data_IF_699408186017
#
_entry.id   IF_699408186017
#
_cell.length_a   1.000
_cell.length_b   1.000
_cell.length_c   1.000
_cell.angle_alpha   90.00
_cell.angle_beta   90.00
_cell.angle_gamma   90.00
#
_symmetry.space_group_name_H-M   'P 1'
#
loop_
_entity.id
_entity.type
_entity.pdbx_description
1 polymer ?
#
# COMPACT_ATOMS: atom_id res chain seq x y z
N UNK A 1 -48.87 12.51 -18.22
CA UNK A 1 -47.79 12.17 -18.30
C UNK A 1 -46.68 11.46 -17.96
N UNK A 2 -46.43 10.26 -18.47
CA UNK A 2 -45.45 8.96 -18.53
C UNK A 2 -44.12 10.05 -18.08
N UNK A 3 -43.36 10.01 -17.15
CA UNK A 3 -41.90 10.52 -17.23
C UNK A 3 -41.17 9.39 -17.27
N UNK A 4 -40.32 9.21 -18.74
CA UNK A 4 -39.84 8.11 -19.22
C UNK A 4 -38.73 8.55 -17.61
N UNK A 5 -38.13 7.10 -17.45
CA UNK A 5 -36.86 7.11 -16.29
C UNK A 5 -35.77 7.77 -17.23
N UNK A 6 -35.05 8.66 -16.07
CA UNK A 6 -34.14 8.95 -17.20
C UNK A 6 -32.76 8.28 -17.60
N UNK A 7 -32.86 8.04 -18.83
CA UNK A 7 -31.88 7.29 -19.89
C UNK A 7 -30.94 8.04 -19.23
N UNK A 8 -30.06 6.80 -19.10
CA UNK A 8 -29.12 6.83 -17.79
C UNK A 8 -27.62 7.75 -18.06
N UNK A 9 -27.48 8.09 -16.91
CA UNK A 9 -26.42 8.98 -16.64
C UNK A 9 -24.90 8.34 -17.77
N UNK A 10 -25.09 6.67 -17.39
CA UNK A 10 -24.18 5.66 -18.43
C UNK A 10 -24.71 6.20 -20.21
N UNK A 11 -25.63 6.53 -20.49
CA UNK A 11 -25.52 6.82 -21.89
C UNK A 11 -25.09 8.22 -22.18
N UNK A 12 -25.28 9.23 -20.97
CA UNK A 12 -24.46 10.81 -21.16
C UNK A 12 -22.85 10.13 -21.14
N UNK A 13 -22.42 9.35 -20.80
CA UNK A 13 -20.99 8.99 -20.63
C UNK A 13 -20.11 8.33 -21.91
N UNK A 14 -21.32 7.00 -22.42
CA UNK A 14 -20.80 6.88 -23.80
C UNK A 14 -20.49 7.78 -24.49
N UNK A 15 -21.81 8.92 -24.74
CA UNK A 15 -21.56 9.96 -26.03
C UNK A 15 -20.43 10.96 -25.45
N UNK A 16 -20.02 10.93 -24.14
CA UNK A 16 -18.59 11.40 -23.78
C UNK A 16 -17.67 10.90 -23.83
N UNK A 17 -17.55 9.75 -24.27
CA UNK A 17 -16.44 8.81 -24.77
C UNK A 17 -16.21 9.28 -25.68
N UNK A 18 -17.00 8.68 -26.94
CA UNK A 18 -17.70 9.46 -27.93
C UNK A 18 -17.59 10.70 -28.27
N UNK A 19 -17.74 11.56 -27.36
CA UNK A 19 -17.31 13.03 -27.93
C UNK A 19 -16.05 12.64 -28.69
N UNK A 20 -15.44 13.57 -29.98
CA UNK A 20 -14.31 13.54 -30.40
C UNK A 20 -13.21 14.25 -29.91
N UNK A 21 -13.53 15.30 -28.70
CA UNK A 21 -12.34 15.94 -27.82
C UNK A 21 -11.93 14.88 -27.05
N UNK A 22 -12.22 13.93 -26.14
CA UNK A 22 -12.04 13.22 -25.65
C UNK A 22 -11.50 11.76 -26.08
N UNK A 23 -11.92 11.66 -28.00
CA UNK A 23 -11.12 10.32 -28.47
C UNK A 23 -10.12 10.98 -28.90
N UNK A 24 -10.18 12.44 -29.20
CA UNK A 24 -8.77 12.92 -29.70
C UNK A 24 -8.05 13.07 -28.56
N UNK A 25 -8.11 13.72 -27.50
CA UNK A 25 -7.30 13.60 -26.52
C UNK A 25 -6.65 12.08 -25.94
N UNK A 26 -7.57 11.29 -26.33
CA UNK A 26 -7.46 9.78 -26.10
C UNK A 26 -5.91 9.30 -27.21
N UNK A 27 -6.33 9.76 -28.56
CA UNK A 27 -5.44 9.43 -29.39
C UNK A 27 -4.36 10.48 -30.08
N UNK A 28 -4.64 11.51 -29.57
CA UNK A 28 -3.14 12.17 -29.50
C UNK A 28 -2.33 13.03 -28.60
N UNK A 29 -2.02 11.80 -27.80
CA UNK A 29 -0.84 11.66 -26.19
C UNK A 29 -1.72 12.80 -25.48
N UNK A 30 -2.46 12.63 -24.97
CA UNK A 30 -3.25 12.84 -23.62
C UNK A 30 -3.41 11.76 -22.77
N UNK A 31 -2.61 10.18 -23.82
CA UNK A 31 -3.30 9.35 -23.02
C UNK A 31 -2.57 9.18 -21.17
N UNK A 32 -3.56 8.77 -20.49
CA UNK A 32 -2.99 8.17 -19.16
C UNK A 32 -1.75 7.33 -19.64
N UNK A 33 -0.62 7.85 -18.93
CA UNK A 33 0.63 6.72 -19.11
C UNK A 33 0.63 5.34 -17.67
N UNK A 34 0.87 4.40 -17.76
CA UNK A 34 0.68 3.68 -16.77
C UNK A 34 1.82 2.82 -16.90
N UNK A 35 2.62 2.71 -15.39
CA UNK A 35 3.76 1.98 -14.87
C UNK A 35 5.00 3.37 -15.28
N UNK A 36 6.38 2.63 -14.92
CA UNK A 36 7.46 3.63 -15.47
C UNK A 36 8.04 3.91 -16.72
N UNK A 37 8.60 4.55 -16.91
CA UNK A 37 9.33 4.97 -17.99
C UNK A 37 11.09 4.28 -17.66
N UNK A 38 12.06 5.49 -18.36
CA UNK A 38 13.43 5.33 -18.22
C UNK A 38 13.72 6.19 -16.71
N UNK A 39 14.66 5.78 -16.01
CA UNK A 39 15.63 4.35 -16.12
C UNK A 39 15.29 2.92 -15.60
N UNK A 40 13.91 3.19 -15.74
CA UNK A 40 13.51 1.85 -14.51
C UNK A 40 13.55 0.59 -15.13
N UNK A 41 12.68 0.70 -16.74
CA UNK A 41 12.63 -0.18 -17.69
C UNK A 41 14.41 -0.89 -18.08
N UNK A 42 15.10 -0.33 -18.40
CA UNK A 42 16.42 -0.50 -18.53
C UNK A 42 17.33 -1.30 -17.17
N UNK A 43 17.29 -0.66 -16.13
CA UNK A 43 17.77 -1.26 -14.87
C UNK A 43 17.01 -2.54 -14.98
N UNK A 44 15.91 -2.94 -14.73
CA UNK A 44 14.69 -4.36 -14.62
C UNK A 44 15.27 -5.23 -15.65
N UNK A 45 15.24 -4.73 -16.90
CA UNK A 45 15.44 -5.04 -17.79
C UNK A 45 17.60 -5.88 -17.78
N UNK A 46 18.09 -5.31 -17.25
CA UNK A 46 19.36 -5.61 -16.83
C UNK A 46 19.46 -6.86 -15.43
N UNK A 47 18.56 -6.53 -15.14
CA UNK A 47 18.37 -7.02 -13.31
C UNK A 47 17.51 -8.78 -13.87
N UNK A 48 17.11 -8.58 -15.22
CA UNK A 48 16.66 -10.03 -15.41
C UNK A 48 15.24 -10.04 -14.98
N UNK A 49 14.22 -9.19 -15.20
CA UNK A 49 13.09 -8.83 -14.28
C UNK A 49 12.15 -8.82 -15.42
N UNK A 50 10.87 -9.68 -15.04
CA UNK A 50 9.50 -9.98 -16.10
C UNK A 50 8.93 -8.33 -15.66
N UNK A 51 8.30 -8.13 -16.36
CA UNK A 51 7.12 -6.72 -16.35
C UNK A 51 5.80 -7.51 -16.52
N UNK A 52 4.79 -6.95 -15.44
CA UNK A 52 3.41 -7.12 -14.91
C UNK A 52 2.68 -7.18 -16.28
N UNK A 53 1.55 -8.22 -16.50
CA UNK A 53 0.48 -7.63 -17.12
C UNK A 53 -0.37 -7.28 -16.64
N UNK A 54 -0.61 -6.04 -16.88
CA UNK A 54 -1.58 -4.97 -15.85
C UNK A 54 -2.59 -5.40 -16.16
N UNK A 55 -3.44 -5.72 -17.19
CA UNK A 55 -4.96 -6.55 -17.39
C UNK A 55 -5.45 -7.62 -16.64
N UNK A 56 -4.10 -8.71 -16.76
CA UNK A 56 -4.04 -10.07 -15.85
C UNK A 56 -4.21 -9.69 -14.58
N UNK A 57 -3.40 -8.52 -14.38
CA UNK A 57 -3.20 -8.09 -12.67
C UNK A 57 -4.73 -7.62 -12.16
N UNK A 58 -5.00 -6.86 -13.05
CA UNK A 58 -6.39 -6.31 -12.79
C UNK A 58 -7.70 -7.16 -12.47
N UNK A 59 -7.48 -8.05 -13.79
CA UNK A 59 -8.28 -9.18 -13.50
C UNK A 59 -8.70 -9.92 -12.15
N UNK A 60 -7.03 -10.26 -11.82
CA UNK A 60 -7.14 -11.26 -10.51
C UNK A 60 -7.85 -10.49 -9.01
N UNK A 61 -7.37 -9.25 -9.11
CA UNK A 61 -7.35 -8.19 -8.30
C UNK A 61 -8.91 -7.97 -7.74
N UNK A 62 -9.12 -7.89 -9.26
CA UNK A 62 -11.18 -7.88 -8.92
C UNK A 62 -11.94 -9.58 -8.33
N UNK A 63 -11.36 -10.45 -9.10
CA UNK A 63 -11.48 -12.17 -8.35
C UNK A 63 -11.60 -11.77 -6.95
N UNK A 64 -10.58 -11.98 -7.01
CA UNK A 64 -10.37 -11.54 -5.73
C UNK A 64 -10.99 -10.73 -3.92
N UNK A 65 -11.52 -9.68 -4.81
CA UNK A 65 -12.49 -8.66 -4.05
C UNK A 65 -13.61 -9.30 -4.33
N UNK A 66 -14.36 -9.88 -5.08
CA UNK A 66 -15.70 -10.74 -5.31
C UNK A 66 -15.48 -11.91 -5.01
N UNK A 67 -14.37 -12.21 -4.67
CA UNK A 67 -14.57 -13.58 -3.75
C UNK A 67 -15.16 -13.23 -2.42
N UNK A 68 -14.42 -12.29 -1.61
CA UNK A 68 -14.53 -12.05 -0.40
C UNK A 68 -15.99 -11.41 -0.27
N UNK A 69 -16.51 -10.69 -1.27
CA UNK A 69 -17.88 -10.27 -0.99
C UNK A 69 -18.94 -11.38 -1.17
N UNK A 70 -18.61 -12.24 -2.06
CA UNK A 70 -19.26 -13.67 -2.29
C UNK A 70 -19.12 -14.06 -0.56
N UNK A 71 -17.86 -14.47 -0.13
CA UNK A 71 -17.71 -15.28 1.08
C UNK A 71 -18.21 -14.69 2.51
N UNK A 72 -18.87 -13.45 2.70
CA UNK A 72 -19.36 -12.74 3.20
C UNK A 72 -20.94 -12.50 3.03
N UNK A 73 -21.44 -13.08 1.92
CA UNK A 73 -23.11 -12.58 2.04
C UNK A 73 -23.29 -11.11 1.41
N UNK A 74 -22.10 -10.78 0.75
CA UNK A 74 -22.50 -8.87 0.61
C UNK A 74 -22.97 -8.57 -0.91
N UNK A 75 -23.91 -7.31 -1.19
CA UNK A 75 -24.06 -7.78 -2.86
C UNK A 75 -22.77 -6.62 -3.73
N UNK A 76 -22.04 -5.73 -2.76
CA UNK A 76 -20.81 -5.44 -3.10
C UNK A 76 -19.91 -4.70 -1.75
N UNK A 77 -19.42 -3.92 -2.90
CA UNK A 77 -18.46 -2.82 -2.11
C UNK A 77 -18.41 -1.64 -2.80
N UNK A 78 -18.69 -0.43 -1.68
CA UNK A 78 -18.16 1.23 -2.07
C UNK A 78 -17.24 1.40 -1.65
N UNK A 79 -15.56 1.82 -2.53
CA UNK A 79 -14.53 1.82 -1.95
C UNK A 79 -14.54 3.47 -2.24
N UNK A 80 -13.67 4.09 -1.22
CA UNK A 80 -13.11 5.52 -1.43
C UNK A 80 -12.03 5.74 -0.76
N UNK A 81 -11.16 4.64 -0.55
CA UNK A 81 -9.89 4.75 0.16
C UNK A 81 -9.06 4.69 -0.92
N UNK A 82 -7.99 5.64 -1.21
CA UNK A 82 -7.51 5.67 -3.15
C UNK A 82 -6.59 4.16 -3.21
N UNK A 83 -5.95 3.73 -1.98
CA UNK A 83 -5.44 2.34 -2.15
C UNK A 83 -6.03 1.53 -2.81
N UNK A 84 -7.40 1.39 -2.11
CA UNK A 84 -8.50 0.52 -2.67
C UNK A 84 -9.08 0.65 -4.24
N UNK A 85 -9.04 1.56 -4.19
CA UNK A 85 -9.73 2.46 -5.65
C UNK A 85 -8.33 2.06 -6.50
N UNK A 86 -7.55 1.98 -6.29
CA UNK A 86 -5.37 2.23 -7.02
C UNK A 86 -5.52 0.47 -6.92
N UNK A 87 -5.95 -0.79 -6.23
CA UNK A 87 -6.07 -2.36 -6.48
C UNK A 87 -7.01 -2.69 -7.00
N UNK A 88 -8.20 -1.43 -7.32
CA UNK A 88 -9.04 -2.14 -8.16
C UNK A 88 -9.27 -1.75 -9.40
N UNK A 89 -8.48 -0.42 -9.71
CA UNK A 89 -9.05 -0.02 -10.88
C UNK A 89 -7.72 0.41 -11.45
N UNK A 90 -6.18 0.23 -10.86
CA UNK A 90 -4.80 0.64 -11.23
C UNK A 90 -5.00 1.95 -12.18
N UNK A 91 -5.81 2.96 -11.76
CA UNK A 91 -6.36 4.02 -12.18
C UNK A 91 -5.83 4.75 -11.05
N UNK A 92 -4.77 6.12 -11.93
CA UNK A 92 -4.30 7.56 -11.34
C UNK A 92 -4.69 7.91 -10.26
N UNK A 93 -4.59 8.33 -9.27
CA UNK A 93 -5.29 9.24 -8.13
C UNK A 93 -4.22 10.12 -7.38
N UNK A 94 -5.28 10.47 -6.21
CA UNK A 94 -4.58 11.96 -5.86
C UNK A 94 -4.82 11.57 -4.30
N UNK A 95 -3.86 10.98 -3.89
CA UNK A 95 -3.96 9.66 -2.86
C UNK A 95 -4.65 10.60 -1.28
N UNK A 96 -3.59 11.29 -0.80
CA UNK A 96 -3.74 13.06 -0.23
C UNK A 96 -4.98 13.35 -0.28
N UNK A 97 -5.32 13.89 -1.22
CA UNK A 97 -6.40 14.57 -1.47
C UNK A 97 -7.85 13.99 -1.38
N UNK A 98 -8.16 12.86 -2.03
CA UNK A 98 -8.82 11.74 -1.87
C UNK A 98 -9.23 11.18 -0.75
N UNK A 99 -7.93 11.05 -0.02
CA UNK A 99 -8.15 10.55 1.66
C UNK A 99 -8.64 11.91 2.38
N UNK A 100 -9.02 12.99 2.12
CA UNK A 100 -9.60 14.73 2.74
C UNK A 100 -11.10 14.97 2.26
N UNK A 101 -11.21 14.13 0.59
CA UNK A 101 -12.24 14.44 0.41
C UNK A 101 -13.16 13.41 -0.50
N UNK A 102 -14.21 13.21 -0.31
CA UNK A 102 -14.75 11.81 -1.13
C UNK A 102 -15.55 12.20 -2.42
N UNK A 103 -14.57 12.60 -3.25
CA UNK A 103 -14.71 12.80 -4.40
C UNK A 103 -14.76 11.90 -5.47
N UNK A 104 -13.75 10.93 -5.28
CA UNK A 104 -13.52 9.53 -5.97
C UNK A 104 -14.11 8.21 -5.45
N UNK A 105 -15.25 7.68 -6.12
CA UNK A 105 -15.50 6.51 -5.41
C UNK A 105 -15.56 5.19 -6.39
N UNK A 106 -15.58 4.09 -6.17
CA UNK A 106 -15.83 2.83 -7.14
C UNK A 106 -17.20 1.51 -6.50
N UNK A 107 -18.24 1.86 -7.24
CA UNK A 107 -18.86 0.41 -6.77
C UNK A 107 -18.23 -0.97 -7.37
N UNK A 108 -18.57 -1.93 -6.96
CA UNK A 108 -17.63 -3.46 -6.85
C UNK A 108 -18.86 -4.29 -6.67
N UNK A 109 -20.02 -4.81 -7.60
CA UNK A 109 -20.69 -5.63 -7.67
C UNK A 109 -20.54 -7.11 -7.26
N UNK A 110 -20.99 -7.76 -6.65
CA UNK A 110 -19.92 -9.23 -6.29
C UNK A 110 -20.27 -9.94 -7.90
N UNK A 111 -21.43 -9.54 -8.83
CA UNK A 111 -21.43 -10.06 -10.33
C UNK A 111 -21.95 -8.89 -11.07
N UNK A 112 -21.34 -8.62 -12.25
CA UNK A 112 -21.80 -7.68 -13.43
C UNK A 112 -20.56 -6.91 -13.03
N UNK A 113 -20.77 -5.51 -13.99
CA UNK A 113 -19.65 -4.47 -14.57
C UNK A 113 -19.43 -3.69 -12.87
N UNK A 114 -18.27 -3.47 -12.75
CA UNK A 114 -17.85 -1.90 -11.90
C UNK A 114 -18.49 -0.76 -12.47
N UNK A 115 -18.84 0.35 -11.18
CA UNK A 115 -18.56 1.83 -11.74
C UNK A 115 -17.66 2.45 -10.86
N UNK A 116 -16.95 3.22 -11.91
CA UNK A 116 -16.51 4.31 -11.33
C UNK A 116 -16.76 5.96 -11.03
N UNK A 117 -17.30 6.65 -10.01
CA UNK A 117 -17.59 7.83 -9.54
C UNK A 117 -16.47 8.48 -10.13
N UNK A 118 -16.07 9.57 -10.70
CA UNK A 118 -15.10 10.50 -11.03
C UNK A 118 -15.20 11.94 -10.80
N UNK A 119 -14.11 12.52 -10.20
CA UNK A 119 -14.23 13.88 -10.15
C UNK A 119 -15.08 14.78 -11.52
N UNK A 120 -16.05 15.50 -11.59
CA UNK A 120 -16.23 16.08 -13.04
C UNK A 120 -15.41 16.59 -13.98
N UNK A 121 -15.19 16.01 -14.46
CA UNK A 121 -14.28 16.31 -16.01
C UNK A 121 -13.04 15.66 -16.00
N UNK A 122 -13.03 14.63 -14.86
CA UNK A 122 -11.76 13.51 -14.56
C UNK A 122 -12.00 12.00 -15.41
N UNK A 123 -13.34 12.01 -16.03
CA UNK A 123 -14.25 10.91 -16.12
C UNK A 123 -12.43 9.90 -17.21
N UNK A 124 -12.17 10.81 -17.98
CA UNK A 124 -10.94 10.64 -19.15
C UNK A 124 -9.52 9.53 -18.14
N UNK A 125 -9.16 9.64 -16.99
CA UNK A 125 -8.42 9.20 -16.41
C UNK A 125 -8.30 8.01 -16.00
N UNK A 126 -9.74 7.27 -16.59
CA UNK A 126 -9.62 5.93 -16.22
C UNK A 126 -10.55 4.87 -17.21
N UNK A 127 -10.30 5.91 -18.69
CA UNK A 127 -10.67 5.17 -19.73
C UNK A 127 -9.77 4.67 -20.64
N UNK A 128 -8.94 3.94 -20.48
CA UNK A 128 -7.96 2.75 -20.53
C UNK A 128 -8.29 1.48 -19.54
N UNK A 129 -9.09 1.68 -18.65
CA UNK A 129 -9.16 0.28 -17.74
C UNK A 129 -10.78 0.06 -18.97
N UNK A 130 -10.26 -1.23 -19.69
CA UNK A 130 -11.21 -2.23 -19.75
C UNK A 130 -12.15 -3.01 -19.19
N UNK A 131 -12.42 -2.60 -17.57
CA UNK A 131 -13.02 -3.58 -16.69
C UNK A 131 -14.08 -2.11 -15.80
N UNK A 132 -13.46 -1.59 -16.37
CA UNK A 132 -14.39 0.02 -16.00
C UNK A 132 -15.50 -0.24 -16.81
N UNK A 133 -16.81 -0.45 -16.91
CA UNK A 133 -17.80 -0.55 -17.94
C UNK A 133 -18.72 0.76 -17.60
N UNK A 134 -18.81 1.57 -16.96
CA UNK A 134 -18.83 3.12 -16.88
C UNK A 134 -18.42 3.63 -15.92
N UNK A 135 -18.18 4.98 -16.05
CA UNK A 135 -17.80 5.92 -15.10
C UNK A 135 -18.54 7.24 -15.14
N UNK A 136 -19.35 8.13 -14.26
CA UNK A 136 -19.97 8.35 -13.45
C UNK A 136 -19.36 9.86 -13.07
N UNK A 137 -20.19 11.50 -12.94
CA UNK A 137 -19.39 12.44 -12.31
C UNK A 137 -19.93 11.98 -10.72
N UNK A 138 -19.23 12.25 -9.71
CA UNK A 138 -19.38 12.34 -8.34
C UNK A 138 -20.35 12.91 -7.59
N UNK A 139 -21.28 12.56 -6.96
CA UNK A 139 -22.39 13.75 -5.92
C UNK A 139 -21.18 14.10 -5.23
N UNK A 140 -20.50 15.20 -4.70
CA UNK A 140 -19.53 15.27 -4.04
C UNK A 140 -20.65 15.56 -2.59
N UNK A 141 -20.50 14.98 -1.46
CA UNK A 141 -21.26 15.77 -0.21
C UNK A 141 -19.92 16.19 1.24
N UNK A 142 -19.28 16.39 0.42
CA UNK A 142 -17.77 16.67 1.78
C UNK A 142 -18.38 18.23 1.93
N UNK A 143 -17.91 18.84 3.11
CA UNK A 143 -18.34 19.95 3.32
C UNK A 143 -17.44 20.65 2.48
N UNK A 144 -16.49 20.52 1.87
CA UNK A 144 -15.50 21.19 1.14
C UNK A 144 -16.10 21.42 -0.03
N UNK A 145 -16.71 20.39 -0.30
CA UNK A 145 -16.93 20.07 -2.32
C UNK A 145 -18.50 20.95 -1.97
N UNK A 146 -19.16 20.92 -0.86
CA UNK A 146 -20.69 20.60 -1.00
C UNK A 146 -20.98 22.04 0.25
N UNK A 147 -20.38 22.48 1.17
CA UNK A 147 -20.58 23.62 2.00
C UNK A 147 -21.76 23.44 2.71
N UNK A 148 -23.10 24.22 2.89
CA UNK A 148 -24.28 23.95 3.48
C UNK A 148 -25.33 23.25 2.95
N UNK A 149 -24.94 22.24 2.19
CA UNK A 149 -25.42 21.67 1.09
C UNK A 149 -25.26 19.86 0.94
N UNK A 150 -24.19 19.53 2.31
CA UNK A 150 -23.79 18.37 2.72
C UNK A 150 -24.37 17.40 3.02
N UNK A 151 -25.71 17.70 3.28
CA UNK A 151 -26.39 16.47 3.94
C UNK A 151 -27.59 16.54 2.55
N UNK A 152 -27.90 17.56 1.56
CA UNK A 152 -28.74 16.97 0.62
C UNK A 152 -27.60 16.41 -0.35
N UNK A 153 -26.99 16.62 -0.48
CA UNK A 153 -25.77 15.93 -1.44
C UNK A 153 -25.55 14.06 -0.90
N UNK A 154 -25.51 14.41 -0.04
CA UNK A 154 -25.32 13.04 1.19
C UNK A 154 -26.96 11.99 0.67
N UNK A 155 -27.52 12.56 0.83
CA UNK A 155 -29.20 11.77 -0.05
C UNK A 155 -29.41 11.33 -1.48
N UNK A 156 -28.82 12.84 -1.88
CA UNK A 156 -28.80 12.41 -3.58
C UNK A 156 -27.29 10.91 -3.95
N UNK A 157 -26.66 11.45 -3.18
CA UNK A 157 -25.28 10.23 -3.09
C UNK A 157 -26.29 8.76 -3.41
N UNK A 158 -26.59 8.51 -1.84
CA UNK A 158 -26.92 7.04 -1.09
C UNK A 158 -28.21 6.68 -1.85
N UNK A 159 -29.38 7.88 -2.73
CA UNK A 159 -30.37 7.09 -3.09
C UNK A 159 -29.89 6.45 -4.66
N UNK A 160 -28.79 7.05 -5.22
CA UNK A 160 -27.94 6.64 -6.61
C UNK A 160 -27.31 5.28 -6.09
N UNK A 161 -26.88 4.98 -5.10
CA UNK A 161 -26.19 3.68 -4.84
C UNK A 161 -27.11 3.05 -4.43
N UNK A 162 -28.20 3.19 -3.69
CA UNK A 162 -29.15 2.51 -3.34
C UNK A 162 -30.03 1.70 -4.33
N UNK A 163 -30.09 2.54 -5.73
CA UNK A 163 -30.55 2.07 -7.05
C UNK A 163 -29.58 1.63 -7.56
N UNK A 164 -28.18 1.33 -7.25
CA UNK A 164 -27.25 0.19 -7.99
C UNK A 164 -27.81 -0.79 -7.13
N UNK A 165 -27.33 -0.86 -5.84
CA UNK A 165 -27.82 -1.99 -4.96
C UNK A 165 -29.41 -2.81 -5.74
N UNK A 166 -29.72 -1.93 -5.43
CA UNK A 166 -31.52 -2.51 -5.71
C UNK A 166 -31.11 -3.29 -7.46
N UNK A 167 -30.39 -2.59 -8.04
CA UNK A 167 -30.70 -3.29 -9.41
C UNK A 167 -29.42 -4.51 -9.72
N UNK A 168 -28.43 -4.72 -8.96
CA UNK A 168 -27.49 -5.82 -8.87
C UNK A 168 -27.22 -6.88 -8.12
N UNK A 169 -28.10 -6.29 -6.86
CA UNK A 169 -27.83 -7.11 -5.55
C UNK A 169 -28.74 -8.41 -5.49
N UNK A 170 -29.71 -8.40 -6.37
CA UNK A 170 -30.45 -9.77 -6.39
C UNK A 170 -31.30 -9.65 -4.93
N UNK A 171 -31.76 -8.38 -4.52
CA UNK A 171 -32.41 -8.82 -3.34
C UNK A 171 -31.69 -8.41 -2.10
N UNK A 172 -30.91 -8.67 -2.11
CA UNK A 172 -29.27 -8.60 -1.04
C UNK A 172 -29.30 -6.98 -1.00
N UNK A 173 -29.30 -6.48 0.28
CA UNK A 173 -29.28 -5.08 0.65
C UNK A 173 -27.97 -4.09 1.14
N UNK A 174 -27.10 -5.72 1.60
CA UNK A 174 -25.50 -5.86 2.67
C UNK A 174 -24.54 -5.25 1.66
N UNK A 175 -24.08 -4.43 1.86
CA UNK A 175 -22.79 -3.63 1.39
C UNK A 175 -21.58 -3.48 1.93
N UNK A 176 -20.29 -3.61 1.26
CA UNK A 176 -19.38 -3.20 2.62
C UNK A 176 -18.70 -1.96 1.96
N UNK A 177 -18.70 -1.16 2.83
CA UNK A 177 -18.17 0.42 2.55
C UNK A 177 -17.22 0.61 3.28
N UNK A 178 -16.04 1.52 2.79
CA UNK A 178 -14.69 2.21 3.19
C UNK A 178 -15.19 3.70 3.87
N UNK A 179 -14.38 3.77 5.01
CA UNK A 179 -14.75 4.45 5.81
C UNK A 179 -15.00 6.19 5.25
N UNK A 180 -16.26 6.84 5.47
CA UNK A 180 -17.29 7.86 4.70
C UNK A 180 -17.86 8.85 5.98
N UNK A 181 -17.63 9.94 6.12
CA UNK A 181 -18.53 10.70 6.89
C UNK A 181 -19.70 10.32 7.48
N UNK A 182 -19.85 10.88 8.38
CA UNK A 182 -21.28 9.91 8.92
C UNK A 182 -22.57 10.31 8.67
N UNK A 183 -22.70 11.53 7.39
CA UNK A 183 -23.49 11.83 6.92
C UNK A 183 -24.18 11.19 6.10
N UNK A 184 -23.26 10.39 4.89
CA UNK A 184 -22.94 9.89 4.19
C UNK A 184 -23.86 8.33 4.31
N UNK A 185 -23.17 8.00 5.48
CA UNK A 185 -23.24 6.52 6.11
C UNK A 185 -24.95 6.64 6.65
N UNK A 186 -25.42 7.98 7.33
CA UNK A 186 -26.77 7.61 7.84
C UNK A 186 -27.28 8.09 6.46
N UNK A 187 -27.25 8.22 5.15
CA UNK A 187 -27.92 8.41 4.58
C UNK A 187 -28.29 7.27 3.62
N UNK A 188 -27.19 6.49 3.63
CA UNK A 188 -27.10 4.77 2.83
C UNK A 188 -28.13 4.32 3.65
N UNK A 189 -28.00 4.18 5.21
CA UNK A 189 -28.78 3.61 6.18
C UNK A 189 -30.04 3.99 5.75
N UNK A 190 -30.38 5.13 5.70
CA UNK A 190 -31.99 5.92 5.56
C UNK A 190 -32.43 5.54 4.16
N UNK A 191 -31.85 4.68 3.06
CA UNK A 191 -32.03 4.33 1.47
C UNK A 191 -32.62 2.35 2.01
N UNK A 192 -32.10 2.11 3.32
CA UNK A 192 -32.51 0.43 3.80
C UNK A 192 -31.65 -0.25 3.56
N UNK A 193 -30.10 0.28 3.06
CA UNK A 193 -28.97 -0.50 3.08
C UNK A 193 -28.53 -0.96 4.43
N UNK A 194 -27.82 -2.25 4.86
CA UNK A 194 -27.28 -2.59 6.00
C UNK A 194 -25.91 -2.74 5.33
N UNK A 195 -24.94 -1.43 5.96
CA UNK A 195 -23.29 -1.56 6.14
C UNK A 195 -22.52 -2.26 6.46
N UNK A 196 -21.48 -3.07 6.16
CA UNK A 196 -19.83 -3.25 6.87
C UNK A 196 -18.89 -2.91 6.39
N UNK A 197 -17.96 -2.60 7.06
CA UNK A 197 -16.27 -2.50 7.09
C UNK A 197 -16.39 -3.03 5.41
N UNK A 198 -15.63 -2.03 4.65
CA UNK A 198 -15.06 -2.92 3.61
C UNK A 198 -13.40 -2.94 3.78
N UNK A 199 -12.80 -2.74 5.02
CA UNK A 199 -11.66 -2.90 5.54
C UNK A 199 -10.91 -4.66 5.36
N UNK A 200 -12.13 -5.62 6.15
CA UNK A 200 -11.91 -6.97 6.09
C UNK A 200 -12.73 -7.65 4.74
N UNK A 201 -13.08 -6.73 3.83
CA UNK A 201 -13.01 -7.25 2.23
C UNK A 201 -11.48 -7.58 1.46
N UNK A 202 -11.36 -5.78 1.97
CA UNK A 202 -10.03 -5.47 0.94
C UNK A 202 -8.95 -5.98 1.50
N UNK A 203 -8.70 -6.32 3.04
CA UNK A 203 -7.11 -6.38 3.55
C UNK A 203 -7.15 -8.48 3.26
N UNK A 204 -8.38 -9.08 3.18
CA UNK A 204 -7.87 -10.42 2.46
C UNK A 204 -8.45 -10.40 1.68
N UNK A 205 -8.79 -10.00 0.83
CA UNK A 205 -8.86 -9.76 -0.94
C UNK A 205 -6.99 -9.51 -1.19
N UNK A 206 -6.37 -8.23 -0.60
CA UNK A 206 -4.39 -7.96 -1.30
C UNK A 206 -3.92 -9.23 -0.25
N UNK A 207 -4.04 -9.42 0.81
CA UNK A 207 -3.22 -10.79 0.93
C UNK A 207 -2.06 -11.68 0.41
N UNK A 208 -3.18 -12.28 -0.44
CA UNK A 208 -2.74 -13.15 -1.31
C UNK A 208 -1.99 -12.56 -2.81
N UNK A 209 -1.23 -12.40 -3.05
CA UNK A 209 -0.87 -11.93 -4.59
C UNK A 209 -0.75 -12.77 -5.42
N UNK A 210 -0.92 -12.16 -6.54
CA UNK A 210 -1.02 -12.67 -7.42
C UNK A 210 0.16 -13.14 -8.27
N UNK A 211 0.41 -13.99 -9.23
CA UNK A 211 1.44 -13.42 -10.62
C UNK A 211 2.09 -12.17 -10.46
N UNK A 212 1.23 -11.93 -11.45
CA UNK A 212 1.43 -10.06 -11.75
C UNK A 212 1.90 -9.27 -10.76
N UNK A 213 0.97 -9.26 -9.51
CA UNK A 213 1.68 -8.93 -8.69
C UNK A 213 3.00 -8.72 -8.34
N UNK A 214 3.38 -10.08 -8.03
CA UNK A 214 4.77 -10.67 -7.90
C UNK A 214 5.31 -9.89 -8.40
N UNK A 215 5.21 -10.04 -9.99
CA UNK A 215 6.22 -9.29 -10.84
C UNK A 215 6.64 -7.76 -10.33
N UNK A 216 4.60 -7.13 -10.37
CA UNK A 216 4.99 -5.76 -9.90
C UNK A 216 5.83 -5.10 -8.80
N UNK A 217 6.07 -6.11 -7.88
CA UNK A 217 6.61 -5.85 -6.28
C UNK A 217 7.71 -6.54 -6.65
N UNK A 218 8.28 -7.26 -7.42
CA UNK A 218 10.04 -7.38 -8.02
C UNK A 218 10.50 -6.22 -8.31
N UNK A 219 9.75 -5.52 -8.98
CA UNK A 219 10.46 -4.54 -9.79
C UNK A 219 10.17 -3.18 -8.65
N UNK A 220 9.73 -2.84 -8.26
CA UNK A 220 9.40 -2.12 -6.84
C UNK A 220 10.93 -2.03 -6.19
N UNK A 221 10.51 -3.22 -5.65
CA UNK A 221 11.70 -3.88 -4.65
C UNK A 221 13.32 -3.43 -5.19
N UNK A 222 13.42 -3.71 -6.68
CA UNK A 222 14.70 -3.63 -7.43
C UNK A 222 14.99 -1.67 -7.86
N UNK A 223 13.55 -1.22 -7.60
CA UNK A 223 13.62 0.32 -7.70
C UNK A 223 14.45 0.86 -6.18
N UNK A 224 13.96 0.26 -5.27
CA UNK A 224 13.93 0.62 -3.91
C UNK A 224 15.56 -0.15 -3.59
N UNK A 225 15.93 -0.81 -3.97
CA UNK A 225 17.17 -1.16 -4.37
C UNK A 225 18.31 -0.69 -5.04
N UNK A 226 18.25 0.04 -6.02
CA UNK A 226 18.74 1.15 -6.40
C UNK A 226 18.63 2.42 -5.61
N UNK A 227 17.62 2.96 -5.75
CA UNK A 227 17.13 4.04 -4.91
C UNK A 227 18.19 4.19 -3.85
N UNK A 228 17.74 2.96 -2.79
CA UNK A 228 19.16 2.85 -1.48
C UNK A 228 20.05 2.86 -1.51
N UNK A 229 20.65 2.05 -2.80
CA UNK A 229 22.58 2.59 -2.91
C UNK A 229 22.73 3.79 -3.09
N UNK A 230 22.11 4.19 -4.25
CA UNK A 230 22.47 5.94 -4.18
C UNK A 230 22.45 6.30 -3.13
N UNK A 231 21.34 6.79 -2.53
CA UNK A 231 21.06 7.15 -0.78
C UNK A 231 22.73 6.94 0.09
N UNK A 232 22.79 6.09 0.01
CA UNK A 232 24.01 4.93 0.56
C UNK A 232 25.26 6.14 0.14
N UNK A 233 25.53 5.49 -1.35
CA UNK A 233 26.88 6.75 -2.08
C UNK A 233 27.14 8.03 -1.94
N UNK A 234 25.96 8.79 -1.90
CA UNK A 234 25.69 10.06 -1.15
C UNK A 234 25.70 10.19 0.48
N UNK A 235 25.65 9.47 0.62
CA UNK A 235 25.38 9.99 2.51
C UNK A 235 27.06 10.09 3.17
N UNK A 236 26.84 11.55 3.97
CA UNK A 236 28.26 11.74 4.34
C UNK A 236 27.81 12.47 5.87
N UNK A 237 28.95 12.71 6.31
CA UNK A 237 28.98 13.76 7.55
C UNK A 237 28.64 14.97 7.35
N UNK A 238 27.72 15.78 7.54
CA UNK A 238 27.22 17.03 7.89
C UNK A 238 25.87 17.62 7.01
N UNK A 239 25.66 16.50 6.40
CA UNK A 239 24.22 16.75 5.75
C UNK A 239 22.89 16.44 6.74
N UNK A 240 21.76 16.99 6.43
CA UNK A 240 20.54 16.40 6.95
C UNK A 240 19.94 15.76 7.39
N UNK A 241 19.36 14.62 7.83
CA UNK A 241 18.41 13.62 7.72
C UNK A 241 17.36 13.65 6.82
N UNK A 242 16.87 15.33 6.64
CA UNK A 242 15.73 15.49 5.18
C UNK A 242 16.59 15.64 4.09
N UNK A 243 17.95 16.05 4.04
CA UNK A 243 18.70 15.97 2.78
C UNK A 243 18.82 14.61 2.06
N UNK A 244 19.19 13.39 3.35
CA UNK A 244 19.55 11.99 2.80
C UNK A 244 17.85 11.39 2.56
N UNK A 245 17.15 11.67 3.16
CA UNK A 245 15.59 11.24 2.94
C UNK A 245 15.31 11.65 1.54
N UNK A 246 15.56 12.79 0.89
CA UNK A 246 15.32 13.49 -0.36
C UNK A 246 15.30 13.10 -1.18
N UNK A 247 17.29 12.31 -1.03
CA UNK A 247 17.78 11.48 -2.20
C UNK A 247 16.78 10.12 -2.67
N UNK A 248 16.50 9.52 -1.48
CA UNK A 248 15.79 8.03 -1.76
C UNK A 248 14.56 8.69 -2.28
N UNK A 249 13.41 9.16 -1.88
CA UNK A 249 12.26 9.59 -2.81
C UNK A 249 12.53 9.99 -4.09
N UNK A 250 13.44 11.05 -4.36
CA UNK A 250 14.14 11.47 -6.01
C UNK A 250 13.84 10.44 -6.37
N UNK A 251 14.72 8.96 -5.86
CA UNK A 251 15.40 7.74 -6.93
C UNK A 251 14.20 7.16 -7.08
N UNK A 252 13.26 7.06 -6.25
CA UNK A 252 12.08 6.21 -6.11
C UNK A 252 10.40 6.73 -7.03
N UNK A 253 10.99 8.26 -6.78
CA UNK A 253 10.32 9.04 -7.98
C UNK A 253 10.39 8.79 -9.25
N UNK A 254 11.74 8.69 -9.79
CA UNK A 254 12.45 8.71 -11.04
C UNK A 254 12.27 7.46 -11.77
N UNK A 255 11.43 6.08 -10.62
CA UNK A 255 11.51 4.92 -11.28
C UNK A 255 10.15 4.39 -10.99
N UNK A 256 9.05 5.54 -10.94
CA UNK A 256 7.71 5.53 -10.97
C UNK A 256 7.24 5.24 -9.85
N UNK A 257 7.62 5.35 -8.77
CA UNK A 257 6.79 5.63 -7.16
C UNK A 257 5.75 6.63 -7.07
N UNK A 258 4.74 6.58 -6.87
CA UNK A 258 3.75 7.36 -6.70
C UNK A 258 3.85 8.21 -5.19
N UNK A 259 4.13 7.62 -4.11
CA UNK A 259 3.99 7.85 -2.95
C UNK A 259 4.39 7.73 -1.81
N UNK A 260 4.29 7.74 -0.83
CA UNK A 260 5.43 7.38 0.65
C UNK A 260 4.20 7.85 1.73
N UNK A 261 4.21 6.41 2.58
CA UNK A 261 3.32 6.71 3.82
C UNK A 261 4.00 7.52 4.99
N UNK A 262 5.49 7.38 4.83
CA UNK A 262 6.22 8.20 6.07
C UNK A 262 7.43 8.85 5.56
N UNK A 263 7.99 9.31 6.48
CA UNK A 263 9.75 9.82 6.26
C UNK A 263 10.52 9.56 8.02
N UNK A 264 10.38 7.90 7.99
CA UNK A 264 11.04 7.24 9.09
C UNK A 264 12.83 7.59 8.43
N UNK A 265 13.47 8.11 8.60
CA UNK A 265 14.85 8.35 8.92
C UNK A 265 15.71 8.94 10.14
N UNK A 266 15.92 8.41 10.82
CA UNK A 266 17.19 9.21 11.99
C UNK A 266 18.27 8.99 11.79
N UNK A 267 19.26 10.06 12.50
CA UNK A 267 20.62 9.64 12.60
C UNK A 267 21.26 9.26 14.14
N UNK A 268 21.93 9.27 14.26
CA UNK A 268 22.96 9.71 15.99
C UNK A 268 22.12 8.91 16.82
N UNK A 269 21.74 9.90 17.83
CA UNK A 269 21.00 9.68 19.34
C UNK A 269 19.59 9.51 18.52
N UNK A 270 19.22 9.82 17.36
CA UNK A 270 17.90 10.04 17.25
C UNK A 270 17.51 9.06 17.05
N UNK A 271 17.79 7.84 16.25
CA UNK A 271 17.64 6.60 16.56
C UNK A 271 17.18 5.30 17.63
N UNK A 272 17.48 5.95 18.57
CA UNK A 272 16.93 5.45 19.67
C UNK A 272 16.29 6.44 20.85
N UNK A 273 14.53 5.95 20.99
CA UNK A 273 14.13 5.84 20.30
C UNK A 273 13.44 5.70 19.23
N UNK A 274 13.38 4.74 18.50
CA UNK A 274 12.72 4.26 17.12
C UNK A 274 11.54 5.69 16.81
N UNK A 275 11.06 5.54 15.62
CA UNK A 275 9.50 5.92 14.91
C UNK A 275 9.95 7.79 14.91
N UNK A 276 10.90 7.73 14.40
CA UNK A 276 11.25 9.30 14.51
C UNK A 276 11.55 9.74 12.69
N UNK A 277 10.78 10.59 12.34
CA UNK A 277 10.28 11.09 11.18
C UNK A 277 12.00 11.87 11.22
N UNK A 278 12.41 11.85 9.89
CA UNK A 278 13.62 12.95 9.11
C UNK A 278 13.59 14.49 9.55
N UNK A 279 14.51 14.87 10.01
CA UNK A 279 14.55 16.03 10.35
C UNK A 279 15.31 17.09 10.18
N UNK A 280 15.98 18.26 10.35
CA UNK A 280 16.92 19.53 10.39
C UNK A 280 18.09 18.62 10.97
N UNK A 281 18.22 17.46 11.87
CA UNK A 281 19.52 17.31 12.75
C UNK A 281 20.46 17.13 11.30
N UNK A 282 21.41 17.39 12.09
CA UNK A 282 23.07 17.03 11.20
C UNK A 282 23.96 15.81 11.76
N UNK A 283 23.91 14.62 10.59
CA UNK A 283 24.88 14.01 10.73
C UNK A 283 26.22 13.96 10.84
N UNK A 284 26.21 13.27 11.89
CA UNK A 284 27.97 13.30 12.28
C UNK A 284 28.60 11.99 11.69
N UNK A 285 29.74 11.81 11.60
CA UNK A 285 30.79 10.76 11.95
C UNK A 285 30.76 9.85 12.97
N UNK A 286 30.23 8.66 12.30
CA UNK A 286 30.32 7.47 13.05
C UNK A 286 28.88 7.28 13.50
N UNK A 287 27.56 8.28 13.34
CA UNK A 287 26.33 8.01 13.75
C UNK A 287 25.85 6.40 12.78
N UNK A 288 25.06 6.30 13.69
CA UNK A 288 24.05 5.04 12.62
C UNK A 288 22.75 5.86 12.52
N UNK A 289 22.52 5.49 10.96
CA UNK A 289 21.64 6.20 10.04
C UNK A 289 20.34 5.20 9.56
N UNK A 290 19.52 5.33 10.67
CA UNK A 290 18.55 3.82 9.97
C UNK A 290 17.59 4.75 9.53
N UNK A 291 16.66 3.73 8.70
CA UNK A 291 15.47 4.12 8.18
C UNK A 291 14.42 3.29 7.90
N UNK A 292 13.35 3.93 7.15
CA UNK A 292 12.49 2.58 6.77
C UNK A 292 11.65 3.22 5.34
N UNK A 293 11.63 2.52 4.74
CA UNK A 293 11.11 2.99 3.16
C UNK A 293 9.98 3.45 3.08
N UNK A 294 9.01 2.56 3.54
CA UNK A 294 7.24 2.98 3.51
C UNK A 294 6.48 3.58 2.00
N UNK A 295 7.25 3.15 0.94
CA UNK A 295 6.88 4.06 -0.45
C UNK A 295 6.45 3.09 -1.23
N UNK A 296 5.25 3.48 -1.77
CA UNK A 296 4.34 3.07 -3.00
C UNK A 296 5.35 3.60 -3.99
N UNK A 297 5.82 2.50 -4.82
CA UNK A 297 6.78 1.93 -5.64
C UNK A 297 6.12 2.26 -7.14
N UNK A 298 6.44 1.76 -8.08
CA UNK A 298 6.28 0.95 -9.65
C UNK A 298 5.00 0.29 -9.45
N UNK A 299 4.15 0.89 -10.04
CA UNK A 299 2.64 -0.31 -10.21
C UNK A 299 1.78 -0.53 -9.11
N UNK A 300 1.85 0.84 -8.22
CA UNK A 300 1.43 1.15 -6.99
C UNK A 300 1.53 -0.33 -5.70
N UNK A 301 2.98 -0.75 -6.18
CA UNK A 301 3.60 -2.12 -4.91
C UNK A 301 4.45 -1.51 -4.10
N UNK A 302 4.17 -1.53 -2.97
CA UNK A 302 4.64 -0.75 -1.61
C UNK A 302 6.11 -1.75 -1.70
N UNK A 303 7.36 -0.99 -0.95
CA UNK A 303 8.56 -1.37 -0.36
C UNK A 303 8.71 -0.83 0.89
N UNK A 304 8.82 -1.69 1.82
CA UNK A 304 8.67 -1.44 2.97
C UNK A 304 9.97 -2.53 3.67
N UNK A 305 11.13 -1.52 3.57
CA UNK A 305 11.99 -2.40 3.90
C UNK A 305 13.30 -1.80 4.82
N UNK A 306 13.71 -2.08 5.68
CA UNK A 306 13.99 -0.96 6.69
C UNK A 306 15.39 -1.21 6.71
N UNK A 307 16.60 -0.17 6.68
CA UNK A 307 18.42 -0.40 6.82
C UNK A 307 18.82 0.34 8.03
N UNK A 308 20.10 -0.18 8.46
CA UNK A 308 20.69 0.80 9.09
C UNK A 308 21.92 0.90 8.39
N UNK A 309 22.56 2.07 8.23
CA UNK A 309 23.75 2.40 7.85
C UNK A 309 24.92 3.04 8.97
N UNK A 310 26.26 3.40 8.75
CA UNK A 310 27.17 3.94 9.82
C UNK A 310 27.45 5.50 8.62
N UNK A 311 27.43 6.36 9.23
CA UNK A 311 27.39 7.46 8.33
C UNK A 311 29.03 7.70 8.24
N UNK A 312 29.86 8.33 7.39
CA UNK A 312 31.00 8.36 7.45
C UNK A 312 32.32 7.29 6.88
N UNK A 313 33.29 7.20 6.47
CA UNK A 313 34.17 6.25 6.55
C UNK A 313 35.05 5.30 7.82
N UNK A 314 33.66 4.87 8.94
CA UNK A 314 34.28 4.64 10.00
C UNK A 314 33.77 3.54 10.42
N UNK A 315 34.62 2.62 11.18
CA UNK A 315 33.73 1.23 11.59
C UNK A 315 32.91 1.44 12.65
N UNK A 316 32.00 0.98 12.86
CA UNK A 316 31.15 0.71 14.08
C UNK A 316 31.83 0.71 15.54
N UNK A 317 31.49 1.14 16.27
CA UNK A 317 31.77 0.88 17.72
C UNK A 317 31.80 -0.40 18.05
N UNK A 318 31.43 -1.41 19.44
CA UNK A 318 31.40 -2.15 19.77
C UNK A 318 29.57 -2.05 20.79
N UNK A 319 29.06 -0.90 20.91
CA UNK A 319 27.88 -1.45 20.99
C UNK A 319 26.53 -1.06 19.67
N UNK A 320 27.48 -0.52 18.70
CA UNK A 320 26.79 -0.48 17.83
C UNK A 320 26.75 -1.37 16.66
N UNK A 321 27.75 -2.24 17.07
CA UNK A 321 28.33 -3.46 16.27
C UNK A 321 27.39 -4.64 16.86
N UNK A 322 27.13 -4.69 18.03
CA UNK A 322 26.44 -5.46 18.96
C UNK A 322 24.96 -5.57 18.51
N UNK A 323 24.20 -4.37 18.58
CA UNK A 323 22.97 -4.12 18.30
C UNK A 323 22.53 -4.40 16.78
N UNK A 324 23.47 -4.25 15.79
CA UNK A 324 23.20 -4.51 14.61
C UNK A 324 23.52 -6.19 14.63
N UNK A 325 24.19 -6.81 15.66
CA UNK A 325 24.57 -8.09 15.01
C UNK A 325 22.79 -8.45 15.64
N UNK A 326 22.40 -8.13 16.52
CA UNK A 326 21.08 -8.61 17.47
C UNK A 326 19.78 -8.41 16.19
N UNK A 327 19.34 -7.17 15.45
CA UNK A 327 19.16 -7.02 14.99
C UNK A 327 18.63 -8.15 13.92
N UNK A 328 19.86 -8.25 13.16
CA UNK A 328 20.31 -9.31 12.03
C UNK A 328 19.78 -10.42 12.31
N UNK A 329 20.33 -11.20 13.34
CA UNK A 329 19.63 -12.48 13.66
C UNK A 329 18.20 -12.28 14.01
N UNK A 330 17.55 -11.45 14.72
CA UNK A 330 16.60 -11.20 14.60
C UNK A 330 15.79 -11.62 13.25
N UNK A 331 15.92 -11.02 12.22
CA UNK A 331 15.26 -11.00 11.09
C UNK A 331 15.87 -12.07 10.32
N UNK A 332 17.16 -12.71 10.78
CA UNK A 332 17.05 -14.09 9.32
C UNK A 332 16.72 -15.26 10.11
N UNK A 333 16.24 -15.36 11.47
CA UNK A 333 15.71 -16.45 12.59
C UNK A 333 14.66 -16.47 12.36
N UNK A 334 13.58 -15.47 12.18
CA UNK A 334 12.46 -14.64 11.86
C UNK A 334 11.50 -15.53 10.37
N UNK A 335 12.75 -15.33 9.55
CA UNK A 335 12.50 -14.81 7.92
C UNK A 335 12.74 -16.72 8.20
N UNK A 336 13.23 -17.78 8.46
CA UNK A 336 13.22 -19.27 8.45
C UNK A 336 11.99 -19.98 9.20
N UNK A 337 10.99 -19.01 9.93
CA UNK A 337 9.83 -19.55 10.48
C UNK A 337 8.54 -19.60 9.37
N UNK A 338 8.90 -18.90 8.02
CA UNK A 338 7.96 -18.32 7.58
C UNK A 338 7.36 -19.22 6.74
N UNK A 339 6.51 -20.47 6.17
CA UNK A 339 6.13 -21.54 5.62
C UNK A 339 4.80 -21.39 5.46
N UNK A 340 4.17 -22.08 4.28
CA UNK A 340 2.38 -22.30 4.47
C UNK A 340 2.24 -23.51 5.67
N UNK A 341 1.10 -22.68 6.11
CA UNK A 341 0.62 -23.43 7.03
C UNK A 341 1.18 -22.94 9.06
N UNK A 342 2.05 -22.12 8.67
CA UNK A 342 2.11 -21.49 10.04
C UNK A 342 1.01 -20.73 10.68
N UNK A 343 0.39 -20.93 11.98
CA UNK A 343 -0.36 -20.04 12.31
C UNK A 343 0.26 -18.63 12.65
N UNK A 344 -0.43 -17.99 12.74
CA UNK A 344 0.06 -16.22 13.42
C UNK A 344 0.54 -16.62 14.81
N UNK A 345 -0.45 -17.13 15.37
CA UNK A 345 -0.25 -17.48 17.25
C UNK A 345 1.35 -18.47 16.84
N UNK A 346 1.58 -19.24 16.57
CA UNK A 346 3.22 -20.05 15.76
C UNK A 346 3.90 -18.98 15.80
N UNK A 347 3.84 -17.88 14.87
CA UNK A 347 5.12 -16.95 14.73
C UNK A 347 5.19 -16.19 15.57
N UNK A 348 4.04 -15.43 16.21
CA UNK A 348 4.48 -14.83 17.41
C UNK A 348 5.10 -15.12 18.47
N UNK A 349 4.99 -16.68 18.65
CA UNK A 349 5.57 -17.36 20.34
C UNK A 349 6.88 -18.42 19.77
N UNK A 350 6.98 -18.54 18.35
CA UNK A 350 8.68 -18.97 18.43
C UNK A 350 9.30 -18.15 17.31
N UNK A 351 9.35 -17.00 17.18
CA UNK A 351 9.78 -15.83 17.01
C UNK A 351 10.82 -15.37 18.15
N UNK A 352 12.08 -15.64 17.41
CA UNK A 352 12.96 -14.90 18.31
C UNK A 352 13.50 -13.78 18.40
N UNK A 353 13.84 -12.88 19.66
CA UNK A 353 13.86 -11.56 19.52
C UNK A 353 15.00 -11.73 20.72
N UNK A 354 15.65 -10.21 20.78
CA UNK A 354 16.55 -9.53 21.39
C UNK A 354 15.99 -10.03 23.26
N UNK A 355 16.81 -9.59 24.20
CA UNK A 355 16.76 -9.77 25.64
C UNK A 355 15.56 -8.41 25.76
N UNK A 356 14.34 -8.83 26.04
CA UNK A 356 13.42 -7.58 26.36
C UNK A 356 13.68 -6.62 27.35
N UNK A 357 14.50 -7.07 28.62
CA UNK A 357 14.43 -6.39 29.81
C UNK A 357 16.29 -5.31 29.73
N UNK A 358 17.12 -5.86 28.47
CA UNK A 358 17.84 -5.15 27.76
C UNK A 358 17.80 -4.15 26.83
N UNK A 359 16.71 -4.37 25.52
CA UNK A 359 16.87 -3.76 24.59
C UNK A 359 15.33 -3.53 24.33
N UNK A 360 14.89 -2.17 23.80
CA UNK A 360 13.35 -1.91 22.87
C UNK A 360 13.14 -3.14 21.91
N UNK A 361 12.48 -3.40 21.42
CA UNK A 361 11.73 -4.17 20.24
C UNK A 361 10.75 -2.58 19.69
N UNK A 362 10.66 -3.48 18.55
CA UNK A 362 9.64 -2.97 17.61
C UNK A 362 7.97 -2.99 17.84
N UNK A 363 6.82 -2.58 17.29
CA UNK A 363 5.29 -3.17 17.91
C UNK A 363 4.96 -4.22 17.53
N UNK A 364 5.93 -4.47 16.19
CA UNK A 364 4.95 -5.64 15.43
C UNK A 364 6.18 -6.57 14.74
N UNK A 365 6.01 -8.13 15.16
CA UNK A 365 7.13 -8.87 14.49
C UNK A 365 7.13 -9.07 13.01
N UNK A 366 5.87 -9.21 12.39
CA UNK A 366 5.42 -9.04 11.02
C UNK A 366 4.24 -8.73 10.50
N UNK A 367 4.01 -8.42 9.66
CA UNK A 367 3.02 -7.98 8.96
C UNK A 367 3.01 -8.00 7.41
N UNK A 368 1.90 -7.96 6.69
CA UNK A 368 1.32 -8.21 5.66
C UNK A 368 2.11 -6.72 4.75
N UNK A 369 2.50 -7.05 3.23
CA UNK A 369 2.87 -5.30 2.66
C UNK A 369 2.01 -5.94 1.35
N UNK A 370 2.05 -5.23 0.26
CA UNK A 370 1.12 -4.90 -0.76
C UNK A 370 1.24 -3.73 -1.73
N UNK A 371 0.04 -2.85 -1.41
CA UNK A 371 -0.15 -1.49 -2.32
C UNK A 371 0.48 -0.52 -0.76
N UNK A 372 0.40 -0.84 0.67
CA UNK A 372 0.36 -0.31 1.62
C UNK A 372 0.53 -1.05 2.58
N UNK A 373 1.00 -1.17 4.09
CA UNK A 373 0.81 -1.74 5.20
C UNK A 373 -0.67 -2.50 4.95
N UNK A 374 -0.76 -3.99 5.22
CA UNK A 374 -1.56 -4.87 5.13
C UNK A 374 -1.80 -5.89 6.03
N UNK A 375 -2.93 -6.44 6.02
CA UNK A 375 -3.12 -7.75 6.98
C UNK A 375 -2.28 -8.69 6.90
N UNK A 376 -1.86 -9.95 7.12
CA UNK A 376 -2.02 -9.75 8.80
C UNK A 376 -0.72 -8.51 9.24
N UNK A 377 -1.16 -8.07 10.56
CA UNK A 377 -0.29 -7.36 11.96
C UNK A 377 -0.22 -8.86 12.55
N UNK A 378 0.94 -9.45 13.04
CA UNK A 378 1.31 -10.28 14.05
C UNK A 378 1.85 -9.60 14.79
N UNK A 379 1.81 -9.79 16.32
CA UNK A 379 2.25 -8.82 17.77
C UNK A 379 3.56 -10.12 18.41
N UNK A 380 4.12 -9.44 19.38
CA UNK A 380 4.87 -9.85 19.98
C UNK A 380 4.18 -11.17 21.25
N UNK A 381 4.72 -11.80 21.31
CA UNK A 381 3.57 -12.72 22.39
C UNK A 381 3.63 -12.06 23.73
N UNK A 382 3.88 -10.91 24.21
CA UNK A 382 3.22 -10.31 25.49
C UNK A 382 2.80 -9.59 25.30
N UNK A 383 1.95 -9.34 23.65
CA UNK A 383 1.01 -8.38 23.25
C UNK A 383 -0.26 -9.07 22.82
N UNK A 384 0.26 -10.39 22.61
CA UNK A 384 -0.88 -11.23 21.95
C UNK A 384 -2.23 -11.45 22.73
N UNK A 385 -2.32 -11.19 23.91
CA UNK A 385 -4.17 -11.17 24.31
C UNK A 385 -4.58 -9.87 24.30
N UNK A 386 -3.36 -9.06 23.71
CA UNK A 386 -4.55 -7.48 23.88
C UNK A 386 -4.46 -7.14 22.34
N UNK A 387 -4.03 -8.09 21.36
CA UNK A 387 -4.52 -7.52 19.73
C UNK A 387 -3.79 -8.97 18.88
N UNK A 388 -3.45 -10.44 19.32
CA UNK A 388 -3.32 -11.36 18.61
C UNK A 388 -4.60 -12.25 18.21
N UNK A 389 -4.81 -12.43 17.00
CA UNK A 389 -6.05 -13.15 16.56
C UNK A 389 -5.29 -14.20 15.19
N UNK A 390 -6.43 -15.11 14.98
CA UNK A 390 -6.10 -16.32 14.97
C UNK A 390 -5.95 -16.06 12.90
N UNK A 391 -5.41 -16.56 12.66
CA UNK A 391 -4.98 -16.80 10.94
C UNK A 391 -3.49 -17.86 10.57
N UNK A 392 -3.66 -18.29 9.48
CA UNK A 392 -2.75 -19.02 9.09
C UNK A 392 -1.94 -18.35 8.04
N UNK A 393 -0.71 -18.40 7.88
CA UNK A 393 0.12 -18.35 6.88
C UNK A 393 -0.16 -18.95 5.35
N UNK A 394 -0.21 -18.16 3.75
CA UNK A 394 -0.62 -19.29 3.21
C UNK A 394 0.31 -18.98 1.67
N UNK A 395 0.52 -19.53 0.88
CA UNK A 395 1.56 -18.90 -0.25
C UNK A 395 1.01 -17.91 -1.04
N UNK A 396 1.52 -17.29 -1.76
CA UNK A 396 1.30 -15.48 -2.28
C UNK A 396 0.94 -14.36 -1.31
N UNK A 397 0.91 -14.65 0.10
CA UNK A 397 1.59 -13.96 0.92
C UNK A 397 2.39 -13.19 1.03
N UNK A 398 2.76 -12.00 0.99
CA UNK A 398 4.11 -10.95 1.57
C UNK A 398 4.33 -10.40 2.61
N UNK A 399 5.45 -10.77 3.25
CA UNK A 399 5.20 -10.05 4.53
C UNK A 399 6.59 -9.49 5.18
N UNK A 400 6.40 -8.16 5.59
CA UNK A 400 7.87 -8.00 5.94
C UNK A 400 7.89 -8.70 7.38
N UNK A 401 9.37 -8.67 7.83
CA UNK A 401 9.97 -9.43 9.08
C UNK A 401 11.11 -8.18 9.58
N UNK A 402 10.45 -8.04 10.84
CA UNK A 402 10.49 -6.63 11.50
C UNK A 402 11.94 -7.30 12.90
N UNK A 403 12.67 -5.83 12.62
CA UNK A 403 13.34 -5.85 14.04
C UNK A 403 13.53 -4.33 14.39
N UNK A 404 13.73 -4.21 15.56
CA UNK A 404 14.11 -2.30 15.96
C UNK A 404 15.38 -3.04 17.25
N UNK A 405 16.18 -2.71 17.67
CA UNK A 405 17.06 -3.19 18.84
C UNK A 405 17.87 -1.89 19.27
N UNK A 406 17.57 -1.11 20.53
CA UNK A 406 18.02 0.00 20.71
C UNK A 406 17.93 -0.34 22.25
N UNK A 407 18.88 0.09 23.49
CA UNK A 407 19.13 0.20 24.45
C UNK A 407 18.11 0.64 24.83
N UNK A 408 17.26 0.38 26.48
CA UNK A 408 16.89 1.51 27.23
C UNK A 408 17.17 2.51 27.59
N UNK A 409 18.86 2.60 27.93
CA UNK A 409 18.96 3.57 28.68
C UNK A 409 20.87 3.87 27.74
N UNK A 410 20.60 5.21 26.99
CA UNK A 410 22.00 5.77 25.80
C UNK A 410 21.78 4.39 24.85
N UNK A 411 22.75 5.09 23.78
CA UNK A 411 23.58 4.35 22.59
C UNK A 411 22.40 4.67 21.75
N UNK A 412 22.82 4.10 20.51
CA UNK A 412 22.02 4.62 19.24
C UNK A 412 21.05 2.86 18.55
N UNK A 413 20.15 2.84 18.17
CA UNK A 413 19.29 1.90 18.07
C UNK A 413 19.62 1.53 16.37
N UNK A 414 19.23 0.26 15.86
CA UNK A 414 19.49 0.21 14.70
C UNK A 414 17.64 -0.23 14.02
N UNK A 415 17.19 -0.12 12.94
CA UNK A 415 16.08 -0.79 12.53
C UNK A 415 16.62 -1.72 11.27
N UNK A 416 16.00 -3.05 11.25
CA UNK A 416 16.44 -3.92 9.96
C UNK A 416 15.46 -4.37 9.58
N UNK A 417 14.84 -4.69 8.47
CA UNK A 417 13.34 -5.53 7.76
C UNK A 417 13.58 -6.23 6.97
N UNK A 418 13.12 -6.88 6.38
CA UNK A 418 12.95 -7.76 4.82
C UNK A 418 11.41 -8.00 4.40
N UNK A 419 11.36 -7.43 3.22
CA UNK A 419 9.89 -8.04 2.75
C UNK A 419 9.97 -9.46 2.18
N UNK A 420 9.56 -10.41 2.57
CA UNK A 420 10.27 -12.26 2.06
C UNK A 420 8.46 -12.70 1.48
N UNK A 421 8.33 -12.88 0.31
CA UNK A 421 7.00 -13.76 -0.36
C UNK A 421 7.10 -15.46 0.55
N UNK A 422 6.02 -15.41 0.58
CA UNK A 422 5.51 -16.87 0.94
C UNK A 422 5.55 -17.91 -0.12
N UNK A 423 6.66 -18.69 -0.62
CA UNK A 423 6.43 -20.21 -1.48
C UNK A 423 5.26 -21.06 -1.07
N UNK A 424 4.77 -21.78 -1.90
CA UNK A 424 4.53 -22.96 -1.95
C UNK A 424 4.90 -24.15 -0.94
N UNK A 425 5.79 -23.91 -0.54
CA UNK A 425 6.78 -24.88 0.23
C UNK A 425 8.07 -24.46 0.95
N UNK A 426 7.85 -22.79 1.29
CA UNK A 426 8.59 -22.22 2.28
C UNK A 426 8.43 -20.74 1.77
N UNK A 427 9.91 -19.90 1.44
CA UNK A 427 9.37 -18.84 1.56
C UNK A 427 10.88 -18.13 0.57
N UNK A 428 10.90 -16.88 0.14
CA UNK A 428 11.73 -15.94 -0.86
C UNK A 428 12.12 -14.57 -0.41
N UNK A 429 12.99 -14.59 0.37
CA UNK A 429 13.31 -13.10 0.64
C UNK A 429 13.62 -12.04 -1.02
N UNK A 430 13.22 -11.10 -0.52
CA UNK A 430 12.45 -10.25 -2.21
C UNK A 430 13.75 -8.94 -1.63
N UNK A 431 13.88 -9.23 -0.41
CA UNK A 431 14.91 -7.71 -0.22
C UNK A 431 16.23 -8.23 0.45
N UNK A 432 17.26 -9.10 -0.46
CA UNK A 432 18.53 -9.92 0.09
C UNK A 432 19.57 -9.06 0.71
N UNK A 433 19.53 -8.04 0.08
CA UNK A 433 20.83 -7.54 0.09
C UNK A 433 21.08 -6.74 1.91
N UNK A 434 22.19 -6.83 2.12
CA UNK A 434 22.92 -6.35 3.84
C UNK A 434 23.32 -4.84 3.77
N UNK A 435 23.44 -4.75 5.13
CA UNK A 435 23.85 -3.22 5.79
C UNK A 435 25.69 -3.40 5.23
N UNK A 436 25.82 -3.48 4.40
CA UNK A 436 27.24 -3.36 4.45
C UNK A 436 26.83 -3.45 2.72
N UNK A 437 27.98 -2.30 2.30
CA UNK A 437 28.15 -1.53 1.12
C UNK A 437 28.48 -2.43 -0.37
N UNK A 438 29.24 -3.47 0.12
CA UNK A 438 29.35 -4.78 -0.90
C UNK A 438 28.14 -5.61 -1.09
N UNK A 439 27.24 -5.38 -0.68
CA UNK A 439 26.15 -6.18 -0.51
C UNK A 439 24.96 -5.75 -1.41
N UNK A 440 25.09 -4.66 -2.08
CA UNK A 440 24.17 -4.26 -2.77
C UNK A 440 24.56 -4.67 -4.43
N UNK A 441 25.50 -5.51 -4.69
CA UNK A 441 25.59 -6.44 -5.58
C UNK A 441 25.37 -8.20 -5.73
N UNK A 442 24.82 -8.53 -4.56
CA UNK A 442 24.66 -9.67 -4.45
C UNK A 442 22.97 -10.12 -4.72
N UNK A 443 22.98 -10.16 -5.54
CA UNK A 443 21.19 -11.07 -5.83
C UNK A 443 21.44 -12.29 -6.06
#
# INVERSE_FOLDING_TARGET
MTMDPPSGAGARIRERFEDPLVQLAATEGHRVILGPGEPALSEWTAAGLTLPDLDAMQRYRLDRIRGQLVARDLAGALLFDPMNLMYATHAPNMQLWFLHNEARWLWVPTEGPIILFDYPACEFLSAHNPMIAEVRPTTCFTYFLAGERSEEQAKRFAAEIADLVRSAGGGNSRIAVDPIPATASNALLGEGLTLSDAMAVMEVARSIKGPDELLAMRCSVEACRVASRKMFEAMRPGMTEQQLWGLLWAEMFTRGGDWMECRLLSAGVRTNPWFQECSSHVMEEGDLVAFDTDMVGAYGMMTDISRTWICGDVQPDAQQRHVLELAREQVERNIDLLRPGVTFHELSHKAWKPPVDEYRHYSVLFHGVGQCDEWPSIPFPESWEASGYDGVIQPGMVLTVESYVGAYVGGQGVKFENQVLVTEDGHENLSPWTLEADSFDVL
#
